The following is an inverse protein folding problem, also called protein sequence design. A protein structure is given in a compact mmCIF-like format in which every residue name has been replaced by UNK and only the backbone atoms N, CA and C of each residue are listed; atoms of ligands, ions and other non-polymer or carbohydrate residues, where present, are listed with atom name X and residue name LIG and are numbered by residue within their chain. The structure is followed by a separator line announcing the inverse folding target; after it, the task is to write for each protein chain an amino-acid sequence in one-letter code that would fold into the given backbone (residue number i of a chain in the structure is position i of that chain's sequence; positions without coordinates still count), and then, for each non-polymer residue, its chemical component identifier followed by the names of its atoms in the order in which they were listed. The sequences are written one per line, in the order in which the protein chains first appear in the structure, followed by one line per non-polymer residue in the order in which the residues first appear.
data_IF_934494709970
#
_entry.id   IF_934494709970
#
_cell.length_a   1.000
_cell.length_b   1.000
_cell.length_c   1.000
_cell.angle_alpha   90.00
_cell.angle_beta   90.00
_cell.angle_gamma   90.00
#
_symmetry.space_group_name_H-M   'P 1'
#
loop_
_entity.id
_entity.type
_entity.pdbx_description
1 polymer ?
#
# COMPACT_ATOMS: atom_id res chain seq x y z
N UNK A 1 -35.09 17.53 -46.64
CA UNK A 1 -33.99 17.03 -45.58
C UNK A 1 -34.82 16.69 -44.27
N UNK A 2 -34.58 15.12 -44.14
CA UNK A 2 -35.52 14.71 -42.68
C UNK A 2 -34.24 14.36 -41.82
N UNK A 3 -34.44 15.06 -40.42
CA UNK A 3 -33.22 15.18 -39.38
C UNK A 3 -33.67 13.60 -38.82
N UNK A 4 -32.52 12.73 -38.89
CA UNK A 4 -32.78 11.59 -38.36
C UNK A 4 -32.42 11.78 -36.59
N UNK A 5 -33.57 11.29 -36.17
CA UNK A 5 -33.53 11.26 -34.24
C UNK A 5 -32.57 10.30 -33.83
N UNK A 6 -32.03 9.35 -34.61
CA UNK A 6 -31.56 8.32 -34.37
C UNK A 6 -30.12 8.21 -33.81
N UNK A 7 -29.27 9.78 -34.57
CA UNK A 7 -27.97 10.28 -34.27
C UNK A 7 -28.13 10.59 -33.00
N UNK A 8 -29.00 11.61 -32.15
CA UNK A 8 -29.17 12.02 -31.00
C UNK A 8 -29.01 10.92 -29.89
N UNK A 9 -29.67 9.56 -30.16
CA UNK A 9 -29.76 8.75 -29.03
C UNK A 9 -28.04 8.03 -29.55
N UNK A 10 -27.34 7.85 -30.13
CA UNK A 10 -26.22 7.15 -30.21
C UNK A 10 -25.30 7.97 -29.59
N UNK A 11 -24.80 9.50 -30.37
CA UNK A 11 -24.07 10.56 -29.76
C UNK A 11 -24.28 10.46 -28.14
N UNK A 12 -25.75 10.47 -27.48
CA UNK A 12 -25.73 10.54 -26.08
C UNK A 12 -25.50 9.05 -25.53
N UNK A 13 -25.50 8.00 -25.60
CA UNK A 13 -25.22 6.72 -25.14
C UNK A 13 -23.34 6.94 -25.54
N UNK A 14 -22.93 7.42 -26.70
CA UNK A 14 -20.95 7.00 -26.36
C UNK A 14 -20.79 8.15 -25.72
N UNK A 15 -21.21 9.14 -25.40
CA UNK A 15 -20.58 10.64 -24.27
C UNK A 15 -20.55 9.99 -22.99
N UNK A 16 -21.95 8.84 -23.14
CA UNK A 16 -22.06 8.34 -20.61
C UNK A 16 -21.30 7.08 -20.46
N UNK A 17 -21.01 6.46 -21.82
CA UNK A 17 -19.96 5.70 -21.99
C UNK A 17 -18.59 6.17 -21.31
N UNK A 18 -18.32 7.21 -22.06
CA UNK A 18 -17.19 7.55 -21.93
C UNK A 18 -16.98 7.75 -20.77
N UNK A 19 -17.85 8.92 -20.76
CA UNK A 19 -18.11 9.36 -18.90
C UNK A 19 -17.80 8.04 -17.71
N UNK A 20 -18.48 7.45 -17.69
CA UNK A 20 -18.25 6.46 -17.27
C UNK A 20 -17.09 5.33 -17.05
N UNK A 21 -16.48 5.27 -18.01
CA UNK A 21 -15.27 4.66 -18.40
C UNK A 21 -14.10 5.89 -17.98
N UNK A 22 -14.08 7.09 -18.11
CA UNK A 22 -13.43 7.98 -17.37
C UNK A 22 -13.50 8.26 -16.05
N UNK A 23 -15.13 8.09 -15.10
CA UNK A 23 -14.97 7.60 -13.67
C UNK A 23 -14.61 6.55 -12.96
N UNK A 24 -14.84 5.50 -14.05
CA UNK A 24 -13.80 4.26 -13.40
C UNK A 24 -12.34 4.01 -13.47
N UNK A 25 -11.70 5.20 -14.04
CA UNK A 25 -10.55 4.98 -13.87
C UNK A 25 -10.03 5.56 -13.12
N UNK A 26 -10.99 6.97 -12.87
CA UNK A 26 -10.29 7.80 -11.19
C UNK A 26 -10.69 7.04 -10.23
N UNK A 27 -11.30 5.82 -10.17
CA UNK A 27 -11.78 5.44 -8.96
C UNK A 27 -10.80 4.43 -8.26
N UNK A 28 -9.81 4.11 -9.07
CA UNK A 28 -8.99 3.23 -8.90
C UNK A 28 -7.29 3.12 -7.68
N UNK A 29 -7.95 4.69 -7.29
CA UNK A 29 -6.98 5.07 -5.81
C UNK A 29 -7.52 3.99 -4.43
N UNK A 30 -7.38 3.00 -4.50
CA UNK A 30 -7.12 1.80 -3.78
C UNK A 30 -6.22 2.08 -2.53
N UNK A 31 -6.70 2.99 -1.70
CA UNK A 31 -5.80 3.28 -0.47
C UNK A 31 -5.74 1.70 0.67
N UNK A 32 -5.07 0.36 -0.08
CA UNK A 32 -4.69 -0.52 1.08
C UNK A 32 -4.07 0.59 1.74
N UNK A 33 -3.57 -0.38 2.81
CA UNK A 33 -2.12 0.35 3.64
C UNK A 33 -1.48 -0.52 2.88
N UNK A 34 -0.17 0.95 2.92
CA UNK A 34 0.79 1.21 2.03
C UNK A 34 1.88 0.26 2.34
N UNK A 35 1.51 -0.41 3.65
CA UNK A 35 2.66 -1.61 4.08
C UNK A 35 2.12 -2.77 4.80
N UNK A 36 2.42 -3.31 4.78
CA UNK A 36 1.88 -4.99 5.36
C UNK A 36 2.67 -5.49 6.25
N UNK A 37 2.22 -6.00 7.00
CA UNK A 37 3.08 -7.21 7.67
C UNK A 37 2.65 -8.18 7.24
N UNK A 38 4.15 -8.75 6.57
CA UNK A 38 3.96 -9.77 6.01
C UNK A 38 4.39 -11.16 6.53
N UNK A 39 5.42 -11.19 7.06
CA UNK A 39 5.50 -12.13 7.96
C UNK A 39 5.76 -12.28 9.69
N UNK A 40 5.71 -12.89 10.66
CA UNK A 40 5.76 -12.95 11.69
C UNK A 40 6.31 -14.44 12.35
N UNK A 41 7.07 -14.05 12.91
CA UNK A 41 7.76 -14.74 13.58
C UNK A 41 8.45 -15.00 14.88
N UNK A 42 7.42 -15.89 16.21
CA UNK A 42 7.85 -15.61 17.39
C UNK A 42 8.31 -16.99 17.70
N UNK A 43 8.99 -16.68 18.55
CA UNK A 43 9.80 -18.14 19.16
C UNK A 43 10.83 -18.83 18.28
N UNK A 44 11.37 -17.26 17.52
CA UNK A 44 12.58 -18.07 17.02
C UNK A 44 13.69 -19.18 17.05
N UNK A 45 13.91 -20.33 16.76
CA UNK A 45 14.84 -21.43 16.98
C UNK A 45 15.26 -21.73 15.71
N UNK A 46 15.22 -21.24 14.56
CA UNK A 46 15.89 -22.17 13.60
C UNK A 46 16.04 -20.59 12.30
N UNK A 47 16.48 -19.73 12.40
CA UNK A 47 17.10 -18.84 11.49
C UNK A 47 17.19 -17.85 12.54
N UNK A 48 19.25 -17.95 12.10
CA UNK A 48 19.83 -17.07 12.97
C UNK A 48 20.21 -15.70 12.00
N UNK A 49 19.90 -14.81 12.92
CA UNK A 49 20.47 -13.62 12.09
C UNK A 49 22.06 -13.14 11.92
N UNK A 50 22.38 -12.21 11.70
CA UNK A 50 23.77 -12.12 11.27
C UNK A 50 25.07 -12.03 12.20
N UNK A 51 24.59 -11.85 13.50
CA UNK A 51 25.18 -11.73 14.71
C UNK A 51 25.20 -13.47 15.52
N UNK A 52 24.17 -14.49 14.71
CA UNK A 52 23.78 -15.86 14.96
C UNK A 52 22.83 -15.97 16.04
N UNK A 53 21.89 -14.87 16.48
CA UNK A 53 20.79 -14.87 17.00
C UNK A 53 19.50 -14.93 16.63
N UNK A 54 18.50 -15.71 17.79
CA UNK A 54 17.58 -16.37 16.89
C UNK A 54 16.38 -15.47 17.76
N UNK A 55 16.28 -14.07 17.29
CA UNK A 55 15.56 -13.16 17.81
C UNK A 55 14.22 -12.99 17.20
N UNK A 56 12.74 -12.69 18.15
CA UNK A 56 11.87 -12.70 16.85
C UNK A 56 11.79 -11.50 16.11
N UNK A 57 10.93 -11.35 14.93
CA UNK A 57 11.03 -10.55 13.82
C UNK A 57 9.81 -10.67 13.42
N UNK A 58 9.36 -9.28 12.95
CA UNK A 58 8.06 -9.33 11.82
C UNK A 58 8.79 -8.58 10.53
N UNK A 59 8.15 -9.13 9.13
CA UNK A 59 8.57 -8.31 8.26
C UNK A 59 7.31 -7.82 7.25
N UNK A 60 8.32 -6.11 6.93
CA UNK A 60 7.22 -5.27 6.48
C UNK A 60 7.17 -5.27 5.10
N UNK A 61 6.51 -5.64 4.23
CA UNK A 61 6.22 -5.71 2.82
C UNK A 61 5.34 -4.27 2.33
N UNK A 62 6.05 -3.81 1.36
CA UNK A 62 5.55 -2.90 0.54
C UNK A 62 5.10 -3.49 -0.62
N UNK A 63 3.28 -3.54 -0.75
CA UNK A 63 3.13 -3.72 -2.28
C UNK A 63 3.05 -3.48 -3.07
N UNK A 64 3.30 -1.99 -3.31
CA UNK A 64 2.79 -0.77 -4.08
C UNK A 64 4.00 -0.74 -5.17
N UNK A 65 3.69 0.10 -6.27
CA UNK A 65 4.44 0.14 -7.26
C UNK A 65 5.58 1.94 -6.84
N UNK A 66 5.33 2.15 -5.83
CA UNK A 66 6.32 3.37 -5.21
C UNK A 66 7.33 3.17 -3.87
N UNK A 67 8.08 3.54 -3.71
CA UNK A 67 8.52 3.45 -2.46
C UNK A 67 7.73 3.70 -1.29
N UNK A 68 7.87 3.18 0.06
CA UNK A 68 7.54 4.08 1.05
C UNK A 68 8.00 4.01 2.44
N UNK A 69 8.15 5.51 2.47
CA UNK A 69 9.16 5.86 3.96
C UNK A 69 8.15 5.23 5.17
N UNK A 70 8.41 4.56 5.84
CA UNK A 70 8.01 4.53 7.40
C UNK A 70 8.63 4.93 8.16
N UNK A 71 8.98 5.69 8.23
CA UNK A 71 9.80 7.11 9.58
C UNK A 71 8.52 7.60 10.00
N UNK A 72 8.97 7.73 11.45
CA UNK A 72 7.52 7.91 12.48
C UNK A 72 6.73 7.16 12.53
N UNK A 73 6.46 6.01 12.12
CA UNK A 73 5.42 5.31 12.14
C UNK A 73 5.41 4.24 13.42
N UNK A 74 5.12 3.64 13.99
CA UNK A 74 4.98 2.68 15.61
C UNK A 74 4.52 1.60 15.33
N UNK A 75 5.12 0.61 16.15
CA UNK A 75 4.59 -0.83 16.02
C UNK A 75 3.97 -0.71 17.82
N UNK A 76 2.71 -1.42 17.94
CA UNK A 76 2.02 -1.42 19.06
C UNK A 76 1.66 -2.69 19.54
N UNK A 77 1.71 -3.48 20.36
CA UNK A 77 0.78 -4.47 20.74
C UNK A 77 -0.22 -4.10 21.76
N UNK A 78 -0.52 -3.10 22.05
CA UNK A 78 -1.28 -2.13 23.17
C UNK A 78 -1.76 -0.67 22.58
N UNK A 79 -3.36 -0.57 22.39
CA UNK A 79 -3.38 0.48 21.85
C UNK A 79 -3.40 1.29 22.64
N UNK A 80 -3.15 1.59 24.05
CA UNK A 80 -3.13 2.09 25.10
C UNK A 80 -1.65 2.84 24.89
N UNK A 81 -0.92 2.07 24.50
CA UNK A 81 0.48 2.58 24.05
C UNK A 81 0.84 2.57 22.81
N UNK A 82 0.14 3.66 21.81
CA UNK A 82 0.17 3.41 20.72
C UNK A 82 1.96 3.66 19.82
N UNK A 83 2.98 4.31 20.31
CA UNK A 83 4.24 5.05 20.24
C UNK A 83 5.33 4.03 20.34
N UNK A 84 5.13 2.60 21.34
CA UNK A 84 5.89 1.52 21.88
C UNK A 84 7.02 1.23 20.82
N UNK A 85 7.07 1.32 19.67
CA UNK A 85 8.32 0.83 19.09
C UNK A 85 8.75 1.71 18.22
N UNK A 86 9.19 3.02 17.93
CA UNK A 86 8.77 4.13 16.78
C UNK A 86 10.14 3.67 15.43
N UNK A 87 9.91 3.80 14.59
CA UNK A 87 10.99 3.59 13.21
C UNK A 87 11.68 5.52 13.28
N UNK A 88 12.99 5.46 13.23
CA UNK A 88 13.30 6.80 13.08
C UNK A 88 13.24 7.69 12.25
N UNK A 89 12.43 9.01 12.84
CA UNK A 89 11.68 10.10 11.71
C UNK A 89 12.89 10.42 11.06
N UNK A 90 14.24 10.11 10.72
CA UNK A 90 14.93 11.24 9.82
C UNK A 90 16.16 10.11 9.32
N UNK A 91 16.04 8.94 9.29
CA UNK A 91 16.63 8.29 8.61
C UNK A 91 16.21 7.24 7.37
N UNK A 92 15.58 8.05 6.06
CA UNK A 92 14.96 7.14 5.26
C UNK A 92 15.86 6.60 4.19
N UNK A 93 17.39 6.32 4.58
CA UNK A 93 18.34 6.06 4.04
C UNK A 93 18.14 4.47 4.64
N UNK A 94 17.24 4.12 5.80
CA UNK A 94 16.92 2.69 6.33
C UNK A 94 15.47 1.99 6.91
N UNK A 95 14.83 3.38 6.53
CA UNK A 95 13.06 3.56 6.62
C UNK A 95 12.64 3.39 5.24
N UNK A 96 12.90 3.68 4.40
CA UNK A 96 12.68 3.41 3.18
C UNK A 96 12.38 1.74 2.41
N UNK A 97 10.67 1.81 2.57
CA UNK A 97 10.57 0.43 1.69
C UNK A 97 10.46 0.39 0.29
N UNK A 98 11.50 -0.62 -0.60
CA UNK A 98 11.41 0.30 -1.97
C UNK A 98 10.11 -0.75 -2.33
N UNK A 99 9.48 -0.34 -3.67
CA UNK A 99 8.27 -0.51 -4.25
C UNK A 99 8.85 -2.38 -4.39
N UNK A 100 7.16 -3.14 -4.04
CA UNK A 100 7.22 -4.48 -3.75
C UNK A 100 8.41 -4.66 -3.21
N UNK A 101 8.99 -4.28 -2.13
CA UNK A 101 10.10 -4.44 -1.05
C UNK A 101 9.85 -4.51 0.10
N UNK A 102 11.19 -5.63 1.20
CA UNK A 102 10.90 -5.87 2.21
C UNK A 102 11.65 -5.05 3.65
N UNK A 103 11.22 -5.36 4.49
CA UNK A 103 11.79 -4.78 5.81
C UNK A 103 11.96 -5.72 6.79
#
# INVERSE_FOLDING_TARGET
MTHDPQIFHRLACSRMLALCLGVYLLVQSQALSQVLINEFMASNSTIADAAGQYDDWIELHNPTDHPVDVGGMSLTDDLSQPDRWQFPLNRSDITTIAAHGYL
#
